data_IF_005067325885
#
_entry.id   IF_005067325885
#
_cell.length_a   1.000
_cell.length_b   1.000
_cell.length_c   1.000
_cell.angle_alpha   90.00
_cell.angle_beta   90.00
_cell.angle_gamma   90.00
#
_symmetry.space_group_name_H-M   'P 1'
#
loop_
_entity.id
_entity.type
_entity.pdbx_description
1 polymer ?
#
# COMPACT_ATOMS: atom_id res chain seq x y z
N UNK A 1 3.24 -3.81 -79.42
CA UNK A 1 2.92 -2.25 -79.66
C UNK A 1 3.20 -1.74 -78.87
N UNK A 2 3.91 -1.02 -78.25
CA UNK A 2 4.53 0.19 -76.94
C UNK A 2 3.63 0.69 -76.78
N UNK A 3 3.20 1.61 -76.03
CA UNK A 3 2.66 2.57 -75.20
C UNK A 3 3.05 3.12 -74.04
N UNK A 4 4.12 4.15 -73.80
CA UNK A 4 4.81 4.74 -72.86
C UNK A 4 3.98 5.66 -72.55
N UNK A 5 3.58 5.67 -71.35
CA UNK A 5 2.87 6.97 -70.45
C UNK A 5 4.04 7.58 -69.63
N UNK A 6 4.70 8.75 -69.90
CA UNK A 6 5.55 9.89 -68.97
C UNK A 6 4.82 10.14 -67.83
N UNK A 7 5.08 9.72 -66.31
CA UNK A 7 4.90 10.55 -65.08
C UNK A 7 5.99 11.61 -64.68
N UNK A 8 5.58 12.88 -64.24
CA UNK A 8 6.16 13.73 -64.00
C UNK A 8 6.66 13.08 -62.24
N UNK A 9 7.68 14.05 -62.00
CA UNK A 9 7.69 13.52 -60.89
C UNK A 9 7.51 14.43 -59.36
N UNK A 10 6.64 14.58 -58.45
CA UNK A 10 6.33 15.78 -57.70
C UNK A 10 7.47 16.01 -56.47
N UNK A 11 7.90 17.17 -56.66
CA UNK A 11 8.55 17.74 -55.27
C UNK A 11 7.76 17.27 -53.95
N UNK A 12 8.83 16.43 -53.43
CA UNK A 12 8.27 16.45 -51.73
C UNK A 12 8.38 17.87 -51.01
N UNK A 13 7.29 18.16 -50.17
CA UNK A 13 7.20 19.25 -49.26
C UNK A 13 7.97 18.52 -48.30
N UNK A 14 9.04 19.61 -47.84
CA UNK A 14 9.61 19.09 -45.89
C UNK A 14 7.95 18.90 -44.95
N UNK A 15 8.54 17.88 -44.19
CA UNK A 15 7.66 17.51 -43.39
C UNK A 15 7.11 18.00 -42.53
N UNK A 16 6.07 18.20 -41.40
CA UNK A 16 5.99 19.06 -40.04
C UNK A 16 7.06 18.88 -39.03
N UNK A 17 7.67 17.60 -39.06
CA UNK A 17 8.94 17.07 -37.97
C UNK A 17 9.33 18.73 -38.18
N UNK A 18 10.13 19.17 -39.26
CA UNK A 18 11.15 20.03 -39.14
C UNK A 18 11.13 21.51 -39.04
N UNK A 19 9.86 21.66 -38.47
CA UNK A 19 8.98 23.00 -38.03
C UNK A 19 9.09 22.66 -36.51
N UNK A 20 8.63 21.57 -36.18
CA UNK A 20 8.61 21.53 -34.65
C UNK A 20 9.82 21.76 -33.98
N UNK A 21 10.86 21.08 -35.17
CA UNK A 21 12.24 20.98 -34.09
C UNK A 21 12.74 22.52 -34.62
N UNK A 22 12.41 23.24 -35.12
CA UNK A 22 13.01 24.59 -35.04
C UNK A 22 12.39 25.40 -33.97
N UNK A 23 11.59 25.53 -33.50
CA UNK A 23 10.32 25.82 -32.77
C UNK A 23 11.19 25.47 -31.27
N UNK A 24 11.23 24.56 -31.11
CA UNK A 24 11.66 23.75 -29.76
C UNK A 24 13.39 24.25 -29.22
N UNK A 25 14.09 24.94 -30.66
CA UNK A 25 15.70 24.81 -30.14
C UNK A 25 14.82 26.65 -29.94
N UNK A 26 14.10 27.65 -29.79
CA UNK A 26 13.82 28.85 -29.75
C UNK A 26 13.55 28.95 -28.44
N UNK A 27 13.03 28.24 -27.68
CA UNK A 27 12.89 28.21 -26.47
C UNK A 27 13.74 28.05 -25.39
N UNK A 28 15.29 27.39 -25.58
CA UNK A 28 16.43 26.98 -24.42
C UNK A 28 17.15 28.30 -24.51
N UNK A 29 17.26 29.83 -24.77
CA UNK A 29 17.92 30.57 -24.99
C UNK A 29 17.42 31.73 -24.49
N UNK A 30 16.47 32.19 -23.79
CA UNK A 30 15.68 33.19 -23.21
C UNK A 30 16.01 32.94 -21.84
N UNK A 31 16.72 33.19 -20.77
CA UNK A 31 16.54 33.27 -19.40
C UNK A 31 18.09 33.32 -18.41
N UNK A 32 18.01 34.78 -18.65
CA UNK A 32 19.02 35.62 -17.77
C UNK A 32 18.57 35.52 -16.54
N UNK A 33 19.50 35.22 -15.79
CA UNK A 33 20.47 36.10 -14.92
C UNK A 33 19.65 37.53 -13.97
N UNK A 34 19.47 37.72 -12.92
CA UNK A 34 19.96 39.05 -12.16
C UNK A 34 18.97 38.16 -10.68
N UNK A 35 20.06 38.31 -9.76
CA UNK A 35 20.45 39.52 -9.02
C UNK A 35 19.74 40.39 -7.98
N UNK A 36 19.17 39.52 -6.83
CA UNK A 36 19.18 40.23 -5.27
C UNK A 36 19.54 39.62 -4.42
N UNK A 37 20.43 40.11 -3.55
CA UNK A 37 20.80 40.16 -2.29
C UNK A 37 20.53 40.30 -0.90
N UNK A 38 19.71 39.43 -0.02
CA UNK A 38 19.25 39.60 0.70
C UNK A 38 19.47 38.98 2.13
N UNK A 39 20.59 38.72 2.61
CA UNK A 39 21.26 38.46 3.91
C UNK A 39 20.04 38.61 5.42
N UNK A 40 19.43 37.27 5.45
CA UNK A 40 18.73 36.93 6.27
C UNK A 40 19.31 36.07 7.49
N UNK A 41 20.37 36.06 8.55
CA UNK A 41 20.94 35.02 9.39
C UNK A 41 19.76 34.43 9.80
N UNK A 42 19.44 33.12 10.06
CA UNK A 42 18.37 32.68 11.26
C UNK A 42 19.15 31.21 11.73
N UNK A 43 18.68 30.91 12.55
CA UNK A 43 20.01 29.80 13.17
C UNK A 43 19.81 28.50 12.95
N UNK A 44 21.07 28.06 12.66
CA UNK A 44 20.91 26.27 12.57
C UNK A 44 20.25 25.44 14.12
N UNK A 45 19.60 24.58 13.72
CA UNK A 45 18.71 23.92 15.09
C UNK A 45 20.14 22.89 15.78
N UNK A 46 19.99 23.44 16.46
CA UNK A 46 20.93 22.12 17.56
C UNK A 46 20.33 21.21 18.15
N UNK A 47 20.61 19.95 17.89
CA UNK A 47 19.62 18.70 18.29
C UNK A 47 20.10 18.27 19.75
N UNK A 48 19.06 19.04 19.70
CA UNK A 48 18.17 18.46 21.06
C UNK A 48 17.51 16.95 21.62
N UNK A 49 19.04 16.55 22.44
CA UNK A 49 18.81 15.32 22.37
C UNK A 49 17.25 14.93 23.59
N UNK A 50 16.04 14.90 23.75
CA UNK A 50 15.27 15.02 24.36
C UNK A 50 15.49 13.77 24.96
N UNK A 51 16.15 13.47 26.37
CA UNK A 51 15.69 12.65 27.49
C UNK A 51 14.36 12.53 27.82
N UNK A 52 13.98 11.04 27.19
CA UNK A 52 12.28 10.40 27.62
C UNK A 52 12.44 10.27 28.77
N UNK A 53 11.82 11.24 29.50
CA UNK A 53 11.81 11.50 31.01
C UNK A 53 10.68 10.24 31.35
N UNK A 54 10.41 8.96 31.87
CA UNK A 54 9.65 7.91 32.05
C UNK A 54 8.67 8.03 33.27
N UNK A 55 7.79 8.96 32.19
CA UNK A 55 6.10 9.14 33.12
C UNK A 55 5.62 7.68 33.33
N UNK A 56 5.95 6.78 33.60
CA UNK A 56 5.47 5.46 33.77
C UNK A 56 5.37 5.38 35.56
N UNK A 57 4.37 5.94 36.07
CA UNK A 57 3.92 5.41 37.64
C UNK A 57 3.15 4.20 36.80
N UNK A 58 3.18 3.72 38.26
CA UNK A 58 2.59 1.95 38.03
C UNK A 58 1.28 2.07 38.55
N UNK A 59 0.61 1.65 37.71
CA UNK A 59 -0.95 1.45 37.62
C UNK A 59 -0.51 0.11 38.28
N UNK A 60 -1.56 -0.08 39.50
CA UNK A 60 -1.56 -1.55 40.08
C UNK A 60 -2.63 -2.54 38.94
N UNK A 61 -1.34 -3.83 38.08
CA UNK A 61 -2.05 -4.62 37.20
C UNK A 61 -3.12 -5.22 38.63
N UNK A 62 -4.76 -4.91 38.14
CA UNK A 62 -5.49 -6.31 38.20
C UNK A 62 -5.27 -7.15 37.66
N UNK A 63 -4.93 -8.19 37.81
CA UNK A 63 -4.64 -9.75 37.11
C UNK A 63 -6.53 -10.03 36.73
N UNK A 64 -6.92 -9.34 35.40
CA UNK A 64 -8.11 -10.14 35.03
C UNK A 64 -7.77 -11.34 34.49
N UNK A 65 -8.51 -12.63 34.95
CA UNK A 65 -8.36 -13.90 34.62
C UNK A 65 -8.88 -14.75 33.57
N UNK A 66 -8.42 -13.27 32.36
CA UNK A 66 -8.58 -13.58 30.80
C UNK A 66 -7.42 -13.16 29.79
N UNK A 67 -6.42 -14.34 30.18
CA UNK A 67 -5.17 -14.21 29.36
C UNK A 67 -4.32 -13.18 28.27
N UNK A 68 -4.40 -11.80 29.45
CA UNK A 68 -3.82 -10.83 29.20
C UNK A 68 -2.65 -11.04 29.82
N UNK A 69 -2.07 -10.50 28.57
CA UNK A 69 -0.17 -10.58 28.32
C UNK A 69 0.33 -10.13 29.74
N UNK A 70 0.76 -10.57 30.63
CA UNK A 70 1.59 -10.01 32.10
C UNK A 70 2.50 -9.23 31.56
N UNK A 71 2.57 -7.74 32.58
CA UNK A 71 3.75 -6.82 32.24
C UNK A 71 4.93 -7.18 31.72
N UNK A 72 5.45 -8.43 31.84
CA UNK A 72 6.62 -8.44 31.76
C UNK A 72 6.55 -9.13 30.76
N UNK A 73 5.60 -9.89 29.52
CA UNK A 73 5.44 -9.99 28.24
C UNK A 73 5.57 -8.59 27.40
N UNK A 74 4.71 -7.70 27.74
CA UNK A 74 4.34 -6.37 27.37
C UNK A 74 5.70 -6.01 27.30
N UNK A 75 6.81 -5.93 28.30
CA UNK A 75 7.75 -5.44 28.35
C UNK A 75 8.48 -6.07 27.48
N UNK A 76 8.85 -6.96 27.60
CA UNK A 76 9.69 -8.21 26.39
C UNK A 76 9.26 -7.53 25.14
N UNK A 77 7.94 -7.46 24.68
CA UNK A 77 7.16 -6.98 23.30
C UNK A 77 7.96 -5.78 22.75
N UNK A 78 7.67 -4.95 23.79
CA UNK A 78 8.55 -3.71 23.46
C UNK A 78 9.73 -3.35 23.51
N UNK A 79 10.65 -3.91 24.23
CA UNK A 79 12.39 -4.19 24.49
C UNK A 79 12.62 -4.73 22.91
N UNK A 80 11.66 -5.61 22.23
CA UNK A 80 12.09 -6.47 20.43
C UNK A 80 11.60 -5.62 19.79
N UNK A 81 10.22 -4.27 20.10
CA UNK A 81 10.33 -3.42 19.01
C UNK A 81 11.19 -2.25 19.18
N UNK A 82 11.69 -1.83 19.92
CA UNK A 82 12.43 -0.99 20.37
C UNK A 82 13.88 -1.45 19.61
N UNK A 83 15.05 -2.41 20.08
CA UNK A 83 15.56 -3.17 19.07
C UNK A 83 15.34 -3.37 17.38
N UNK A 84 14.53 -3.99 17.10
CA UNK A 84 14.17 -3.43 15.85
C UNK A 84 14.05 -2.49 15.32
N UNK A 85 13.41 -1.36 15.68
CA UNK A 85 13.11 -0.07 15.48
C UNK A 85 14.74 0.72 15.78
N UNK A 86 15.56 0.06 16.08
CA UNK A 86 17.31 1.17 16.14
C UNK A 86 18.34 0.04 15.50
N UNK A 87 17.76 -0.82 14.74
CA UNK A 87 18.51 -1.51 13.34
C UNK A 87 17.74 -0.70 12.58
N UNK A 88 16.59 0.45 12.46
CA UNK A 88 16.52 0.66 11.02
C UNK A 88 16.99 1.77 10.89
N UNK A 89 17.10 2.12 9.30
CA UNK A 89 17.21 3.70 8.85
C UNK A 89 16.15 4.35 8.64
N UNK A 90 15.98 5.75 8.56
CA UNK A 90 15.00 6.42 8.61
C UNK A 90 14.23 6.15 7.65
N UNK A 91 14.72 5.57 6.37
CA UNK A 91 13.83 5.25 5.28
C UNK A 91 12.89 3.93 5.50
N UNK A 92 14.00 3.10 6.17
CA UNK A 92 12.84 1.97 6.87
C UNK A 92 11.81 2.23 7.29
N UNK A 93 11.82 3.17 8.70
CA UNK A 93 10.84 3.64 9.72
C UNK A 93 10.13 4.10 8.93
N UNK A 94 9.90 5.22 8.27
CA UNK A 94 8.93 5.69 6.97
C UNK A 94 8.01 5.16 6.11
N UNK A 95 8.71 3.67 5.57
CA UNK A 95 8.16 2.78 4.89
C UNK A 95 7.01 2.04 6.10
N UNK A 96 7.29 1.67 6.76
CA UNK A 96 6.92 1.10 7.80
C UNK A 96 5.84 1.80 8.38
N UNK A 97 5.41 3.33 8.16
CA UNK A 97 4.27 4.07 7.97
C UNK A 97 3.01 3.99 7.10
N UNK A 98 3.41 3.28 5.87
CA UNK A 98 2.92 3.26 4.56
C UNK A 98 2.05 2.08 3.96
N UNK A 99 0.88 2.14 4.06
CA UNK A 99 -0.13 0.36 3.13
C UNK A 99 0.10 1.26 1.93
N UNK A 100 0.15 0.60 0.77
CA UNK A 100 -0.54 1.15 -0.42
C UNK A 100 -1.21 0.19 -1.15
N UNK A 101 -1.65 0.68 -2.39
CA UNK A 101 -2.35 -0.62 -3.08
C UNK A 101 -1.50 -0.50 -4.71
N UNK A 102 -1.37 -1.71 -5.21
CA UNK A 102 -0.71 -1.62 -6.64
C UNK A 102 -2.28 -1.95 -7.51
N UNK A 103 -1.75 -1.44 -8.82
CA UNK A 103 -2.31 -1.46 -9.87
C UNK A 103 -1.80 -3.29 -11.03
N UNK A 104 -3.32 -3.61 -11.46
CA UNK A 104 -2.44 -5.03 -12.48
C UNK A 104 -2.71 -6.31 -11.20
N UNK A 105 -2.26 -7.26 -11.59
CA UNK A 105 -1.90 -8.47 -11.20
C UNK A 105 -0.13 -9.05 -10.90
N UNK A 106 0.79 -7.84 -11.64
CA UNK A 106 1.78 -8.66 -11.68
C UNK A 106 2.56 -7.65 -10.32
N UNK A 107 3.44 -8.83 -9.38
CA UNK A 107 3.94 -8.65 -8.52
C UNK A 107 5.08 -7.59 -8.82
N UNK A 108 5.67 -7.64 -9.94
CA UNK A 108 7.53 -7.16 -10.13
C UNK A 108 6.80 -6.25 -10.93
N UNK A 109 5.46 -5.93 -11.63
CA UNK A 109 5.37 -3.96 -12.21
C UNK A 109 4.77 -3.09 -10.96
N UNK A 110 5.78 -3.29 -9.68
CA UNK A 110 5.62 -1.88 -9.06
C UNK A 110 5.77 -2.82 -7.44
N UNK A 111 4.87 -3.45 -7.38
CA UNK A 111 4.91 -4.23 -5.87
C UNK A 111 6.20 -4.57 -5.61
N UNK A 112 6.84 -4.97 -5.77
CA UNK A 112 7.97 -5.75 -5.56
C UNK A 112 9.14 -4.67 -5.30
N UNK A 113 9.53 -3.19 -6.20
CA UNK A 113 10.03 -2.30 -5.83
C UNK A 113 9.63 -1.32 -4.15
N UNK A 114 8.46 -1.37 -3.97
CA UNK A 114 7.54 -0.59 -2.63
C UNK A 114 8.25 -1.20 -1.83
N UNK A 115 7.69 -2.75 -1.99
CA UNK A 115 8.13 -3.57 -0.72
C UNK A 115 9.96 -3.99 -0.50
N UNK A 116 10.43 -3.81 -1.64
CA UNK A 116 12.42 -4.12 -1.19
C UNK A 116 13.03 -3.35 -1.32
N UNK A 117 12.52 -1.45 -1.89
CA UNK A 117 13.24 -0.33 -2.17
C UNK A 117 12.26 0.65 -1.05
N UNK A 118 11.39 0.50 -1.33
CA UNK A 118 10.40 1.64 -0.55
C UNK A 118 10.33 1.11 0.95
N UNK A 119 10.44 -0.02 1.24
CA UNK A 119 10.12 -0.80 2.88
C UNK A 119 8.60 -0.67 2.87
N UNK A 120 7.54 -0.39 2.64
CA UNK A 120 6.44 -0.18 3.27
C UNK A 120 5.81 -1.34 4.10
N UNK A 121 5.20 -0.74 5.00
CA UNK A 121 4.62 -1.87 6.10
C UNK A 121 3.75 -3.07 5.94
N UNK A 122 3.21 -2.34 4.66
CA UNK A 122 1.98 -3.57 4.06
C UNK A 122 1.34 -3.00 2.55
N UNK A 123 0.73 -3.50 2.11
CA UNK A 123 0.15 -3.43 1.14
C UNK A 123 -1.45 -4.25 0.95
N UNK A 124 -2.11 -3.52 -0.05
CA UNK A 124 -3.91 -4.15 0.14
C UNK A 124 -4.01 -4.75 -1.69
N UNK A 125 -5.25 -5.81 -1.26
CA UNK A 125 -5.19 -6.55 -2.35
C UNK A 125 -6.83 -5.60 -2.61
N UNK A 126 -6.43 -5.24 -3.74
CA UNK A 126 -8.05 -4.65 -5.01
C UNK A 126 -8.80 -5.48 -5.99
N UNK A 127 -9.91 -6.09 -5.92
CA UNK A 127 -10.61 -6.54 -6.72
C UNK A 127 -10.15 -5.71 -7.88
N UNK A 128 -10.78 -4.19 -7.58
CA UNK A 128 -11.04 -3.22 -8.88
C UNK A 128 -9.53 -2.73 -9.31
N UNK A 129 -8.69 -2.96 -9.05
CA UNK A 129 -7.01 -2.84 -9.34
C UNK A 129 -6.95 -3.94 -10.40
N UNK A 130 -7.59 -4.83 -10.39
CA UNK A 130 -6.98 -6.12 -10.87
C UNK A 130 -6.22 -7.14 -10.39
N UNK A 131 -5.76 -7.35 -9.03
CA UNK A 131 -5.04 -7.81 -8.38
C UNK A 131 -5.22 -9.69 -8.30
N UNK A 132 -6.48 -9.54 -9.11
CA UNK A 132 -6.78 -11.32 -8.92
C UNK A 132 -6.76 -11.83 -10.54
N UNK A 133 -6.58 -10.49 -11.53
CA UNK A 133 -6.75 -11.53 -12.51
C UNK A 133 -5.99 -12.57 -13.16
N UNK A 134 -6.07 -13.06 -13.79
CA UNK A 134 -5.38 -14.39 -14.58
C UNK A 134 -3.72 -14.25 -14.06
N UNK A 135 -2.51 -14.75 -13.82
CA UNK A 135 -2.51 -15.80 -13.35
C UNK A 135 -3.38 -16.14 -11.78
N UNK A 136 -3.15 -15.07 -11.01
CA UNK A 136 -3.86 -14.94 -10.09
C UNK A 136 -5.18 -14.63 -9.48
N UNK A 137 -6.18 -16.05 -10.23
CA UNK A 137 -7.47 -15.83 -9.82
C UNK A 137 -8.01 -17.23 -9.28
N UNK A 138 -7.02 -17.90 -8.50
CA UNK A 138 -6.71 -18.97 -7.86
C UNK A 138 -6.24 -18.79 -6.28
N UNK A 139 -6.75 -19.20 -5.56
CA UNK A 139 -6.61 -18.99 -3.61
C UNK A 139 -5.00 -19.23 -3.87
N UNK A 140 -4.63 -20.66 -4.18
CA UNK A 140 -3.04 -20.95 -3.95
C UNK A 140 -2.11 -19.77 -4.71
N UNK A 141 -2.49 -19.11 -6.02
CA UNK A 141 -1.37 -18.42 -6.56
C UNK A 141 -1.18 -17.10 -5.68
N UNK A 142 -2.52 -16.60 -5.44
CA UNK A 142 -2.87 -15.14 -4.57
C UNK A 142 -1.47 -15.36 -3.01
N UNK A 143 -2.04 -17.47 -2.74
CA UNK A 143 -0.82 -17.21 -1.62
C UNK A 143 0.29 -17.38 -1.34
N UNK A 144 0.79 -18.01 -2.90
CA UNK A 144 1.97 -18.13 -3.28
C UNK A 144 2.87 -16.57 -3.80
N UNK A 145 1.91 -15.55 -4.13
CA UNK A 145 2.37 -14.38 -4.33
C UNK A 145 2.59 -13.74 -2.64
N UNK A 146 1.79 -13.52 -2.05
CA UNK A 146 1.59 -13.49 -0.71
C UNK A 146 2.64 -13.92 0.31
N UNK A 147 3.15 -15.04 0.22
CA UNK A 147 4.40 -15.25 0.83
C UNK A 147 5.69 -14.87 0.11
N UNK A 148 5.62 -14.89 -1.46
CA UNK A 148 6.73 -14.26 -2.15
C UNK A 148 7.16 -12.67 -1.79
N UNK A 149 5.82 -11.81 -1.23
CA UNK A 149 5.92 -10.55 -1.02
C UNK A 149 6.56 -10.42 0.60
N UNK A 150 6.07 -11.27 1.50
CA UNK A 150 6.69 -11.63 2.73
C UNK A 150 7.87 -11.89 2.49
N UNK A 151 8.71 -12.53 1.87
CA UNK A 151 9.88 -13.14 1.66
C UNK A 151 10.76 -11.73 1.50
N UNK A 152 10.28 -10.70 0.33
CA UNK A 152 10.78 -9.92 0.24
C UNK A 152 11.06 -8.74 0.97
N UNK A 153 10.16 -8.67 1.67
CA UNK A 153 10.29 -7.73 3.15
C UNK A 153 11.00 -7.86 4.12
N UNK A 154 11.63 -7.14 4.66
CA UNK A 154 12.49 -7.00 5.68
C UNK A 154 11.83 -6.98 7.02
N UNK A 155 10.59 -6.20 7.14
CA UNK A 155 9.76 -6.58 7.93
C UNK A 155 8.39 -7.54 7.67
N UNK A 156 7.82 -8.54 7.94
CA UNK A 156 6.59 -8.94 7.98
C UNK A 156 5.58 -8.19 7.94
N UNK A 157 4.81 -7.80 6.41
CA UNK A 157 3.89 -7.11 6.03
C UNK A 157 2.27 -7.04 6.39
N UNK A 158 2.04 -6.11 6.49
CA UNK A 158 0.34 -5.73 6.85
C UNK A 158 -0.28 -6.58 5.10
N UNK A 159 -0.53 -7.75 5.11
CA UNK A 159 -1.07 -7.78 3.67
C UNK A 159 -2.29 -7.83 4.09
N UNK A 160 -3.33 -6.66 3.65
CA UNK A 160 -4.57 -6.22 3.48
C UNK A 160 -5.74 -5.94 2.22
N UNK A 161 -7.21 -6.23 2.91
CA UNK A 161 -8.44 -6.27 2.11
C UNK A 161 -9.22 -5.72 2.55
N UNK A 162 -10.61 -5.23 2.00
CA UNK A 162 -11.73 -4.49 2.76
C UNK A 162 -12.64 -5.71 2.37
N UNK A 163 -12.87 -6.87 3.51
CA UNK A 163 -13.81 -8.25 3.58
C UNK A 163 -14.78 -7.63 4.74
N UNK A 164 -15.72 -6.82 4.60
CA UNK A 164 -16.68 -6.07 5.27
C UNK A 164 -17.61 -7.26 4.82
N UNK A 165 -18.34 -7.65 3.66
CA UNK A 165 -19.37 -8.04 3.65
C UNK A 165 -20.01 -6.85 2.23
N UNK A 166 -21.08 -7.27 1.93
CA UNK A 166 -22.40 -6.60 0.53
C UNK A 166 -21.59 -6.45 0.00
N UNK A 167 -21.68 -4.95 -0.33
CA UNK A 167 -21.03 -4.37 -1.71
C UNK A 167 -19.16 -4.30 -1.42
N UNK A 168 -19.02 -4.16 -0.21
CA UNK A 168 -17.75 -4.30 0.09
C UNK A 168 -16.70 -5.35 0.54
N UNK A 169 -17.07 -6.32 -0.46
CA UNK A 169 -16.75 -7.78 -0.20
C UNK A 169 -15.56 -8.36 -1.74
N UNK A 170 -14.01 -8.26 -1.26
CA UNK A 170 -13.09 -7.84 -2.09
C UNK A 170 -13.09 -9.51 -2.70
N UNK A 171 -12.97 -10.53 -1.96
CA UNK A 171 -13.13 -12.06 -2.07
C UNK A 171 -14.01 -12.86 -2.61
N UNK A 172 -14.86 -12.03 -3.19
CA UNK A 172 -16.61 -12.55 -3.91
C UNK A 172 -16.23 -13.53 -5.36
N UNK A 173 -14.88 -13.31 -5.94
CA UNK A 173 -14.65 -14.56 -6.89
C UNK A 173 -14.26 -15.82 -6.46
N UNK A 174 -13.31 -15.76 -5.31
CA UNK A 174 -13.30 -16.90 -4.59
C UNK A 174 -14.23 -17.83 -4.12
N UNK A 175 -14.67 -17.26 -3.18
CA UNK A 175 -15.73 -17.50 -1.87
C UNK A 175 -17.05 -17.06 -1.87
N UNK A 176 -17.49 -16.34 -2.84
CA UNK A 176 -19.18 -15.54 -3.05
C UNK A 176 -19.05 -14.72 -2.25
N UNK A 177 -20.38 -14.15 -2.22
CA UNK A 177 -21.02 -12.61 -1.63
C UNK A 177 -21.17 -13.03 0.14
N UNK A 178 -20.91 -12.35 1.25
CA UNK A 178 -21.11 -11.84 2.65
C UNK A 178 -22.45 -11.22 2.55
N UNK A 179 -22.96 -11.35 3.72
CA UNK A 179 -24.34 -10.57 4.61
C UNK A 179 -23.33 -8.91 4.24
N UNK A 180 -24.11 -8.27 4.44
CA UNK A 180 -23.59 -6.53 4.63
C UNK A 180 -23.85 -6.35 6.21
N UNK A 181 -23.31 -5.28 6.68
CA UNK A 181 -23.57 -5.10 8.03
C UNK A 181 -24.86 -5.04 8.41
N UNK A 182 -25.99 -4.66 7.15
CA UNK A 182 -27.23 -4.35 7.57
C UNK A 182 -27.74 -5.77 7.39
N UNK A 183 -27.62 -6.38 6.57
CA UNK A 183 -28.45 -7.97 6.44
C UNK A 183 -27.80 -8.45 8.11
N UNK A 184 -26.71 -8.70 8.35
CA UNK A 184 -26.08 -9.01 9.60
C UNK A 184 -27.02 -8.49 10.73
N UNK A 185 -27.36 -7.36 10.87
CA UNK A 185 -28.15 -7.01 11.95
C UNK A 185 -29.80 -7.40 11.86
N UNK A 186 -30.15 -7.46 10.73
CA UNK A 186 -31.68 -7.72 10.72
C UNK A 186 -31.80 -9.15 11.87
N UNK A 187 -30.69 -9.99 11.86
CA UNK A 187 -30.97 -11.07 12.82
C UNK A 187 -30.89 -10.78 14.31
N UNK A 188 -30.59 -9.49 14.78
CA UNK A 188 -30.71 -9.20 16.00
C UNK A 188 -29.50 -9.90 16.79
N UNK A 189 -28.07 -10.52 16.36
CA UNK A 189 -27.88 -11.58 17.00
C UNK A 189 -26.27 -11.02 16.91
N UNK A 190 -25.63 -10.80 17.65
CA UNK A 190 -24.08 -10.75 17.68
C UNK A 190 -22.82 -12.06 16.94
N UNK A 191 -23.92 -13.17 17.58
CA UNK A 191 -23.59 -14.50 16.72
C UNK A 191 -23.27 -14.87 15.61
N UNK A 192 -23.94 -14.07 14.84
CA UNK A 192 -24.26 -13.31 13.30
C UNK A 192 -22.95 -13.11 12.80
N UNK A 193 -22.37 -11.91 12.93
CA UNK A 193 -21.30 -11.19 13.16
C UNK A 193 -19.76 -11.89 13.60
N UNK A 194 -20.12 -12.73 14.38
CA UNK A 194 -18.83 -13.67 14.87
C UNK A 194 -18.40 -14.87 13.50
N UNK A 195 -20.12 -15.63 13.49
CA UNK A 195 -19.74 -16.39 12.40
C UNK A 195 -19.33 -15.58 11.11
N UNK A 196 -19.63 -14.88 10.73
CA UNK A 196 -18.57 -14.18 9.03
C UNK A 196 -18.06 -13.47 9.20
N UNK A 197 -17.19 -12.43 10.92
CA UNK A 197 -15.66 -12.35 10.98
C UNK A 197 -14.78 -13.64 10.88
N UNK A 198 -15.38 -14.86 11.84
CA UNK A 198 -14.60 -15.93 11.34
C UNK A 198 -14.80 -16.84 9.77
N UNK A 199 -15.41 -16.62 9.48
CA UNK A 199 -15.29 -17.26 8.07
C UNK A 199 -14.56 -15.85 6.91
N UNK A 200 -14.59 -15.13 6.88
CA UNK A 200 -13.85 -13.87 6.27
C UNK A 200 -12.65 -14.20 6.86
N UNK A 201 -12.03 -14.40 8.18
CA UNK A 201 -10.71 -14.56 8.33
C UNK A 201 -10.13 -15.69 7.66
N UNK A 202 -11.15 -16.90 7.68
CA UNK A 202 -10.48 -18.06 7.01
C UNK A 202 -9.99 -18.00 5.70
N UNK A 203 -10.88 -17.47 4.87
CA UNK A 203 -10.79 -17.12 3.90
C UNK A 203 -9.80 -16.15 2.96
N UNK A 204 -9.28 -14.98 4.35
CA UNK A 204 -8.23 -14.36 4.16
C UNK A 204 -6.82 -15.10 4.47
N UNK A 205 -6.95 -15.90 4.99
CA UNK A 205 -5.69 -17.14 5.52
C UNK A 205 -5.29 -17.64 4.65
N UNK A 206 -6.30 -18.42 4.19
CA UNK A 206 -6.11 -19.07 2.42
C UNK A 206 -5.43 -18.26 1.35
N UNK A 207 -5.30 -17.33 1.74
CA UNK A 207 -5.22 -16.23 0.30
C UNK A 207 -3.83 -15.33 0.76
N UNK A 208 -3.10 -15.89 2.44
CA UNK A 208 -2.34 -15.03 2.77
C UNK A 208 -2.06 -13.68 3.74
N UNK A 209 -3.54 -13.27 3.15
CA UNK A 209 -4.19 -12.29 3.61
C UNK A 209 -4.23 -12.16 5.10
N UNK A 210 -3.48 -10.98 6.02
CA UNK A 210 -3.86 -11.39 7.46
C UNK A 210 -4.36 -10.15 8.13
N UNK A 211 -4.57 -9.10 7.17
CA UNK A 211 -5.41 -7.72 8.20
C UNK A 211 -6.95 -7.12 7.30
N UNK A 212 -7.67 -7.24 7.70
CA UNK A 212 -8.94 -6.72 7.38
C UNK A 212 -9.41 -5.38 7.63
N UNK A 213 -9.92 -4.71 6.80
CA UNK A 213 -10.12 -3.03 7.48
C UNK A 213 -11.81 -2.93 7.34
N UNK A 214 -12.11 -4.14 7.91
CA UNK A 214 -13.48 -4.63 8.98
C UNK A 214 -13.18 -4.95 10.26
N UNK A 215 -14.45 -4.32 10.85
CA UNK A 215 -15.79 -3.92 10.62
C UNK A 215 -15.78 -2.68 10.57
N UNK A 216 -16.71 -1.75 9.85
CA UNK A 216 -17.34 -0.63 9.94
C UNK A 216 -18.09 -0.56 11.25
N UNK A 217 -17.84 0.42 11.70
CA UNK A 217 -18.52 0.45 13.27
C UNK A 217 -19.29 1.96 13.12
N UNK A 218 -19.71 2.53 11.94
CA UNK A 218 -20.37 3.50 11.78
C UNK A 218 -21.75 3.58 11.92
N UNK A 219 -22.83 4.10 12.48
CA UNK A 219 -24.18 4.04 12.90
C UNK A 219 -25.08 5.20 11.89
N UNK A 220 -25.77 4.25 10.88
CA UNK A 220 -26.55 4.89 10.04
C UNK A 220 -27.73 5.61 11.02
N UNK A 221 -28.27 6.39 11.30
CA UNK A 221 -29.06 6.84 11.73
C UNK A 221 -29.90 7.59 11.12
#
# INVERSE_FOLDING_TARGET
MQTSYLTRPMAKKPGAIFIVFLCSMLLFLTGCSGLLTETSSSPTPTPTTAKLTSILQPVQAKADSRGSATEAQTRAQLEKVQQILAGMTLEQKLGQLIVVEYLGHSYQDGLQYMISQQFVGGYMYQESNHNFDPPYNVESQVDALSQQAMRDAKIPLMIATDQEGGLVNRLYRFHGSLPSAADMSASGSPATALTQGTQSAKWMFELGINTDFAPVVDVHT
#
